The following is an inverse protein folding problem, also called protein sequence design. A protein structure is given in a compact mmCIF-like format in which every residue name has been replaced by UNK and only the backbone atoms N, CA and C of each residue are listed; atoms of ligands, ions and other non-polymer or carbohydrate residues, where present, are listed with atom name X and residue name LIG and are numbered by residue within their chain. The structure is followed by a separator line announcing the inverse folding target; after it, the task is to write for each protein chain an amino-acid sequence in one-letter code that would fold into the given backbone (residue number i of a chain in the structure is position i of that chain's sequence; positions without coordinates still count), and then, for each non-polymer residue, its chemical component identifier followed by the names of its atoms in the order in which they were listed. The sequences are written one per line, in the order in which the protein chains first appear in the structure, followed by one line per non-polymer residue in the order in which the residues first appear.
data_IF_237437389287
#
_entry.id   IF_237437389287
#
_cell.length_a   1.000
_cell.length_b   1.000
_cell.length_c   1.000
_cell.angle_alpha   90.00
_cell.angle_beta   90.00
_cell.angle_gamma   90.00
#
_symmetry.space_group_name_H-M   'P 1'
#
loop_
_entity.id
_entity.type
_entity.pdbx_description
1 polymer ?
#
# COMPACT_ATOMS: atom_id res chain seq x y z
N UNK A 1 3.14 45.10 10.33
CA UNK A 1 3.35 44.15 11.23
C UNK A 1 2.65 43.12 11.37
N UNK A 2 1.83 41.84 11.07
CA UNK A 2 1.23 41.42 11.21
C UNK A 2 1.23 40.68 12.51
N UNK A 3 0.18 40.77 13.40
CA UNK A 3 0.38 39.61 14.92
C UNK A 3 0.49 38.50 14.36
N UNK A 4 1.24 37.82 14.27
CA UNK A 4 0.72 35.67 14.27
C UNK A 4 0.21 35.60 15.90
N UNK A 5 -1.09 35.46 15.85
CA UNK A 5 -2.09 34.95 16.57
C UNK A 5 -1.51 33.56 17.02
N UNK A 6 -0.92 33.50 18.11
CA UNK A 6 -0.24 32.16 18.69
C UNK A 6 -1.52 31.44 19.29
N UNK A 7 -2.05 30.47 18.24
CA UNK A 7 -2.90 29.56 19.21
C UNK A 7 -2.59 28.53 20.04
N UNK A 8 -2.49 28.52 21.73
CA UNK A 8 -1.23 27.72 22.17
C UNK A 8 -2.75 25.95 21.55
N UNK A 9 -2.14 25.82 20.73
CA UNK A 9 -2.82 24.15 20.76
C UNK A 9 -2.59 23.38 21.94
N UNK A 10 -3.99 22.80 22.69
CA UNK A 10 -3.63 21.98 23.26
C UNK A 10 -3.21 20.65 23.03
N UNK A 11 -2.30 19.88 23.20
CA UNK A 11 -1.89 18.46 23.04
C UNK A 11 -1.97 18.01 23.81
N UNK A 12 -2.93 16.64 22.75
CA UNK A 12 -3.24 15.41 23.75
C UNK A 12 -2.23 14.57 24.65
N UNK A 13 -3.11 14.08 25.69
CA UNK A 13 -2.05 13.91 26.26
C UNK A 13 -1.46 12.36 26.24
N UNK A 14 -2.48 11.83 25.23
CA UNK A 14 -1.91 10.96 24.78
C UNK A 14 -0.55 10.49 24.11
N UNK A 15 0.08 11.51 23.49
CA UNK A 15 1.06 11.73 22.55
C UNK A 15 2.49 11.67 23.79
N UNK A 16 1.99 11.90 25.35
CA UNK A 16 3.27 11.92 26.44
C UNK A 16 3.06 9.81 26.27
N UNK A 17 2.16 9.23 26.24
CA UNK A 17 2.22 7.60 26.43
C UNK A 17 2.76 6.92 25.26
N UNK A 18 2.57 7.35 24.17
CA UNK A 18 3.56 7.47 23.14
C UNK A 18 4.75 7.17 23.19
N UNK A 19 5.07 8.73 23.71
CA UNK A 19 6.51 9.15 23.94
C UNK A 19 7.42 8.13 24.86
N UNK A 20 6.55 8.12 26.14
CA UNK A 20 7.27 7.26 26.83
C UNK A 20 6.87 5.13 26.95
N UNK A 21 6.70 4.79 25.42
CA UNK A 21 6.70 3.75 24.94
C UNK A 21 8.13 3.75 24.78
N UNK A 22 9.05 2.97 25.38
CA UNK A 22 10.29 2.42 25.04
C UNK A 22 10.74 1.80 23.53
N UNK A 23 9.45 0.82 23.30
CA UNK A 23 9.68 -0.26 22.07
C UNK A 23 10.00 0.91 20.64
N UNK A 24 10.77 0.05 19.70
CA UNK A 24 11.26 0.78 18.45
C UNK A 24 9.63 0.28 17.51
N UNK A 25 9.20 1.87 17.08
CA UNK A 25 8.24 1.89 15.99
C UNK A 25 8.10 2.75 15.42
N UNK A 26 6.95 2.76 14.90
CA UNK A 26 6.82 4.20 13.84
C UNK A 26 5.15 4.32 14.13
N UNK A 27 4.87 5.48 14.18
CA UNK A 27 3.19 6.09 13.99
C UNK A 27 2.73 6.40 12.67
N UNK A 28 2.18 5.66 12.47
CA UNK A 28 1.15 6.07 10.92
C UNK A 28 -0.03 7.01 11.55
N UNK A 29 0.50 8.38 10.72
CA UNK A 29 -0.44 9.43 10.73
C UNK A 29 -1.11 9.05 9.92
N UNK A 30 -2.56 9.30 9.98
CA UNK A 30 -3.51 9.16 8.93
C UNK A 30 -4.56 10.39 8.76
N UNK A 31 -4.98 11.19 7.25
CA UNK A 31 -4.62 10.45 6.35
C UNK A 31 -3.58 11.04 5.86
N UNK A 32 -2.62 9.79 5.78
CA UNK A 32 -1.31 10.07 4.46
C UNK A 32 -1.87 10.99 3.59
N UNK A 33 -0.76 11.90 3.29
CA UNK A 33 -1.16 13.09 1.97
C UNK A 33 -1.30 14.23 1.96
N UNK A 34 -1.02 15.15 1.66
CA UNK A 34 -1.69 16.69 1.95
C UNK A 34 -2.73 17.29 0.93
N UNK A 35 -2.69 18.66 1.32
CA UNK A 35 -3.33 19.11 0.02
C UNK A 35 -2.87 19.62 -0.89
N UNK A 36 -3.66 19.16 -1.87
CA UNK A 36 -2.78 19.64 -3.76
C UNK A 36 -2.51 18.44 -4.01
N UNK A 37 -1.79 18.66 -5.28
CA UNK A 37 -1.39 17.31 -6.20
C UNK A 37 -0.17 16.54 -6.12
N UNK A 38 0.79 17.11 -4.73
CA UNK A 38 1.96 16.46 -4.25
C UNK A 38 1.27 15.06 -3.24
N UNK A 39 1.06 14.13 -4.17
CA UNK A 39 1.05 12.33 -3.17
C UNK A 39 1.21 12.47 -1.84
N UNK A 40 2.21 13.18 -1.77
CA UNK A 40 3.51 12.78 -0.30
C UNK A 40 3.37 13.45 0.62
N UNK A 41 2.65 14.56 0.37
CA UNK A 41 3.14 15.50 1.72
C UNK A 41 1.95 15.59 2.41
N UNK A 42 2.84 14.78 3.43
CA UNK A 42 1.74 15.10 4.60
C UNK A 42 1.34 16.68 5.41
N UNK A 43 0.49 16.82 6.09
CA UNK A 43 -0.50 18.23 6.50
C UNK A 43 1.33 18.31 7.67
N UNK A 44 1.79 20.03 7.36
CA UNK A 44 2.86 19.98 8.10
C UNK A 44 2.09 19.97 9.97
N UNK A 45 0.91 20.32 10.28
CA UNK A 45 0.52 20.22 11.42
C UNK A 45 0.76 18.11 12.08
N UNK A 46 0.89 17.22 11.25
CA UNK A 46 1.22 15.74 11.51
C UNK A 46 2.32 15.83 12.26
N UNK A 47 3.67 16.44 11.58
CA UNK A 47 5.01 17.00 11.83
C UNK A 47 5.17 17.48 13.40
N UNK A 48 4.23 18.56 13.28
CA UNK A 48 3.70 19.64 14.69
C UNK A 48 4.06 18.62 15.86
N UNK A 49 2.86 17.44 15.20
CA UNK A 49 2.73 16.29 16.67
C UNK A 49 3.40 14.97 16.63
N UNK A 50 4.34 15.54 16.12
CA UNK A 50 5.31 14.25 15.77
C UNK A 50 6.38 14.84 16.97
N UNK A 51 6.80 16.33 17.02
CA UNK A 51 7.73 17.04 18.14
C UNK A 51 7.30 16.54 19.72
N UNK A 52 5.59 16.07 19.88
CA UNK A 52 5.52 15.33 20.91
C UNK A 52 5.44 14.10 21.60
N UNK A 53 5.12 13.10 20.41
CA UNK A 53 5.53 11.79 20.68
C UNK A 53 7.25 11.42 20.34
N UNK A 54 7.78 12.22 19.62
CA UNK A 54 9.19 11.91 19.27
C UNK A 54 9.32 10.68 18.87
N UNK A 55 8.39 9.95 18.34
CA UNK A 55 8.48 9.14 17.24
C UNK A 55 8.73 9.12 15.87
N UNK A 56 9.08 8.14 15.17
CA UNK A 56 9.35 8.16 13.62
C UNK A 56 7.50 7.86 12.86
N UNK A 57 7.03 8.76 11.61
CA UNK A 57 5.97 8.57 11.76
C UNK A 57 6.03 8.14 10.47
N UNK A 58 4.86 7.46 9.59
CA UNK A 58 4.37 7.55 8.26
C UNK A 58 3.73 8.36 7.95
N UNK A 59 3.98 8.99 6.51
CA UNK A 59 3.31 9.77 6.28
C UNK A 59 4.27 11.62 6.46
N UNK A 60 5.13 11.61 6.77
CA UNK A 60 5.86 12.55 7.14
C UNK A 60 5.83 13.80 5.19
N UNK A 61 6.65 15.06 6.16
CA UNK A 61 6.77 15.75 4.84
C UNK A 61 8.21 15.89 4.30
N UNK A 62 7.79 15.11 3.15
CA UNK A 62 9.55 15.37 2.30
C UNK A 62 9.44 16.01 1.08
N UNK A 63 10.44 17.11 1.29
CA UNK A 63 10.40 17.77 -0.14
C UNK A 63 11.04 17.36 -1.64
N UNK A 64 11.91 16.18 -1.01
CA UNK A 64 12.30 15.44 -1.97
C UNK A 64 12.81 14.06 -1.55
N UNK A 65 11.61 13.24 -1.66
CA UNK A 65 11.41 11.80 -1.53
C UNK A 65 11.42 11.33 -2.87
N UNK A 66 12.33 10.04 -2.50
CA UNK A 66 12.76 9.43 -3.88
C UNK A 66 11.46 8.49 -4.12
N UNK A 67 11.07 8.41 -5.79
CA UNK A 67 10.42 7.82 -5.99
C UNK A 67 9.92 5.80 -5.71
N UNK A 68 11.16 5.14 -4.95
CA UNK A 68 11.40 4.43 -4.45
C UNK A 68 10.33 4.08 -2.95
N UNK A 69 10.43 5.41 -1.98
CA UNK A 69 9.64 5.77 -0.94
C UNK A 69 8.31 6.23 -1.32
N UNK A 70 8.13 6.54 -2.33
CA UNK A 70 6.68 7.02 -3.12
C UNK A 70 6.53 5.67 -3.42
N UNK A 71 6.37 4.40 -4.13
CA UNK A 71 5.98 3.41 -4.13
C UNK A 71 5.93 2.22 -3.21
N UNK A 72 6.76 2.65 -2.09
CA UNK A 72 6.47 2.22 -1.17
C UNK A 72 4.89 2.28 -0.22
N UNK A 73 5.15 4.29 0.29
CA UNK A 73 3.46 4.39 0.69
C UNK A 73 2.81 4.35 -0.07
N UNK A 74 2.89 3.67 -1.58
CA UNK A 74 1.49 3.29 -2.52
C UNK A 74 1.43 1.86 -2.11
N UNK A 75 2.03 1.04 -1.59
CA UNK A 75 1.67 -0.12 -1.22
C UNK A 75 -0.27 -0.79 -0.82
N UNK A 76 -0.61 -1.18 -1.42
CA UNK A 76 -2.04 -1.49 -1.08
C UNK A 76 -2.61 -1.22 0.65
N UNK A 77 -1.48 -1.62 1.26
CA UNK A 77 -2.25 -1.59 2.63
C UNK A 77 -2.00 -0.09 3.39
N UNK A 78 -1.35 0.30 2.97
CA UNK A 78 -0.84 2.19 3.25
C UNK A 78 -1.94 3.18 2.61
N UNK A 79 -2.13 2.54 1.19
CA UNK A 79 -2.91 3.12 0.31
C UNK A 79 -4.34 3.62 0.95
N UNK A 80 -4.68 2.62 1.70
CA UNK A 80 -6.31 2.68 2.80
C UNK A 80 -6.52 3.72 3.95
N UNK A 81 -4.95 4.03 4.34
CA UNK A 81 -4.80 5.66 4.94
C UNK A 81 -4.98 6.69 4.37
N UNK A 82 -4.41 6.30 3.03
CA UNK A 82 -4.42 8.02 2.08
C UNK A 82 -5.77 8.80 2.17
N UNK A 83 -5.68 9.99 1.97
CA UNK A 83 -6.66 10.97 1.84
C UNK A 83 -7.69 10.50 0.75
N UNK A 84 -7.02 10.46 -0.66
CA UNK A 84 -7.96 9.61 -1.37
C UNK A 84 -7.79 8.46 -1.78
N UNK A 85 -6.88 7.39 -1.17
CA UNK A 85 -6.70 6.06 -0.83
C UNK A 85 -8.35 5.20 -1.19
N UNK A 86 -8.47 4.58 -2.27
CA UNK A 86 -9.98 3.64 -2.09
C UNK A 86 -9.76 2.60 -1.53
N UNK A 87 -8.20 1.89 -0.93
CA UNK A 87 -8.39 0.53 -0.71
C UNK A 87 -8.42 -0.50 -1.47
N UNK A 88 -8.95 -0.19 -2.80
CA UNK A 88 -8.46 -0.90 -3.85
C UNK A 88 -7.26 -1.24 -4.72
N UNK A 89 -6.82 -2.09 -4.84
CA UNK A 89 -5.62 -2.88 -5.75
C UNK A 89 -5.64 -4.57 -5.95
N UNK A 90 -4.92 -4.72 -6.67
CA UNK A 90 -4.58 -6.27 -7.13
C UNK A 90 -4.14 -7.11 -6.10
N UNK A 91 -3.86 -7.13 -5.13
CA UNK A 91 -3.62 -7.75 -3.60
C UNK A 91 -5.23 -8.01 -3.14
N UNK A 92 -5.38 -9.37 -2.98
CA UNK A 92 -7.15 -9.54 -2.32
C UNK A 92 -6.47 -10.73 -1.23
N UNK A 93 -6.88 -9.91 -0.16
CA UNK A 93 -6.20 -10.64 1.12
C UNK A 93 -7.08 -10.12 1.89
N UNK A 94 -7.76 -11.04 2.81
CA UNK A 94 -8.51 -10.96 3.96
C UNK A 94 -8.07 -10.13 5.33
N UNK A 95 -8.29 -8.40 5.54
CA UNK A 95 -7.86 -7.75 6.65
C UNK A 95 -7.46 -8.02 7.90
N UNK A 96 -8.58 -8.76 8.17
CA UNK A 96 -9.17 -9.41 9.65
C UNK A 96 -8.09 -10.28 10.17
N UNK A 97 -7.88 -11.02 9.08
CA UNK A 97 -6.46 -12.43 9.02
C UNK A 97 -5.13 -11.43 9.09
N UNK A 98 -5.22 -10.30 8.30
CA UNK A 98 -3.62 -10.27 7.79
C UNK A 98 -3.30 -8.89 8.44
N UNK A 99 -4.50 -7.94 8.31
CA UNK A 99 -3.89 -6.62 9.02
C UNK A 99 -3.35 -6.28 10.03
N UNK A 100 -3.13 -7.40 11.17
CA UNK A 100 -2.44 -6.88 12.04
C UNK A 100 -0.75 -7.41 11.50
N UNK A 101 -0.84 -8.36 10.77
CA UNK A 101 0.90 -8.63 10.22
C UNK A 101 1.19 -7.71 9.67
N UNK A 102 0.60 -7.52 8.75
CA UNK A 102 0.54 -5.91 8.01
C UNK A 102 1.32 -4.67 8.89
N UNK A 103 0.80 -4.50 9.50
CA UNK A 103 1.56 -3.30 10.51
C UNK A 103 2.64 -3.66 11.48
N UNK A 104 2.50 -4.98 12.05
CA UNK A 104 4.01 -4.97 12.49
C UNK A 104 4.79 -5.39 11.03
N UNK A 105 4.65 -5.57 9.75
CA UNK A 105 6.04 -5.86 9.42
C UNK A 105 6.16 -4.17 8.88
N UNK A 106 5.32 -3.20 8.95
CA UNK A 106 5.60 -1.63 8.46
C UNK A 106 6.33 -1.32 10.08
N UNK A 107 6.69 -2.32 11.23
CA UNK A 107 6.82 -1.51 12.55
C UNK A 107 5.36 -0.23 12.95
N UNK A 108 4.33 -0.75 12.30
CA UNK A 108 3.39 0.36 13.04
C UNK A 108 2.84 -0.06 14.33
N UNK A 109 3.20 0.99 15.43
CA UNK A 109 2.40 -0.05 16.57
C UNK A 109 1.37 1.25 17.06
N UNK A 110 1.32 2.81 16.96
CA UNK A 110 0.40 3.52 16.78
C UNK A 110 -0.42 3.33 15.71
N UNK A 111 -1.60 4.19 15.83
CA UNK A 111 -2.22 4.82 14.63
C UNK A 111 -3.07 5.80 14.88
N UNK A 112 -2.73 6.98 14.24
CA UNK A 112 -3.48 8.37 14.78
C UNK A 112 -4.04 8.88 13.65
N UNK A 113 -5.72 9.13 13.83
CA UNK A 113 -6.28 10.02 12.82
C UNK A 113 -6.65 10.91 13.17
N UNK A 114 -6.14 11.91 12.10
CA UNK A 114 -6.58 13.31 12.33
C UNK A 114 -7.97 13.42 11.99
N UNK A 115 -9.22 14.15 12.31
CA UNK A 115 -10.29 14.49 11.95
C UNK A 115 -9.85 15.72 11.45
N UNK A 116 -9.35 16.70 11.68
CA UNK A 116 -9.52 17.60 10.97
C UNK A 116 -8.43 17.37 9.30
N UNK A 117 -7.81 16.51 9.59
CA UNK A 117 -7.20 16.25 7.71
C UNK A 117 -8.32 15.30 7.24
N UNK A 118 -8.65 14.45 7.51
CA UNK A 118 -9.60 13.74 6.84
C UNK A 118 -11.02 14.20 6.86
N UNK A 119 -11.71 13.81 5.66
CA UNK A 119 -13.30 14.03 5.32
C UNK A 119 -14.12 13.36 6.31
N UNK A 120 -14.98 13.31 6.83
CA UNK A 120 -16.14 12.76 8.12
C UNK A 120 -16.25 11.09 7.07
N UNK A 121 -16.22 10.97 5.84
CA UNK A 121 -16.20 10.01 5.32
C UNK A 121 -15.15 8.98 5.53
N UNK A 122 -14.17 9.74 5.03
CA UNK A 122 -12.53 8.98 5.39
C UNK A 122 -12.36 8.62 6.82
N UNK A 123 -12.75 9.29 7.84
CA UNK A 123 -12.71 8.73 9.08
C UNK A 123 -13.40 7.58 9.47
N UNK A 124 -14.95 7.82 8.93
CA UNK A 124 -15.47 6.52 9.41
C UNK A 124 -15.06 5.25 8.18
N UNK A 125 -14.54 5.42 6.94
CA UNK A 125 -13.73 4.05 6.42
C UNK A 125 -12.69 3.81 7.79
N UNK A 126 -11.60 4.65 7.87
CA UNK A 126 -10.51 3.82 8.40
C UNK A 126 -11.19 3.80 9.86
N UNK A 127 -12.17 4.39 11.06
CA UNK A 127 -12.84 3.23 12.00
C UNK A 127 -13.18 1.89 11.62
N UNK A 128 -14.40 1.89 10.40
CA UNK A 128 -14.55 0.89 9.55
C UNK A 128 -13.28 -0.42 9.21
N UNK A 129 -12.53 0.04 9.06
CA UNK A 129 -11.22 -0.73 8.77
C UNK A 129 -10.45 -1.45 9.94
N UNK A 130 -10.75 -0.19 11.02
CA UNK A 130 -9.93 -0.79 11.80
C UNK A 130 -10.66 -1.84 12.97
N UNK A 131 -12.27 -1.71 12.86
CA UNK A 131 -12.82 -2.77 13.80
C UNK A 131 -12.97 -3.90 13.03
N UNK A 132 -12.25 -3.88 11.48
CA UNK A 132 -12.47 -4.64 11.24
C UNK A 132 -11.13 -5.90 12.05
N UNK A 133 -9.92 -4.77 11.45
CA UNK A 133 -8.70 -5.34 11.83
C UNK A 133 -8.28 -6.08 13.04
N UNK A 134 -9.06 -5.12 13.65
CA UNK A 134 -9.11 -5.37 15.43
C UNK A 134 -9.65 -6.23 16.26
N UNK A 135 -10.78 -6.90 15.49
CA UNK A 135 -11.63 -7.71 15.63
C UNK A 135 -12.53 -6.64 16.86
N UNK A 136 -13.43 -5.63 16.37
CA UNK A 136 -14.11 -4.83 17.10
C UNK A 136 -13.32 -3.81 18.62
N UNK A 137 -12.06 -4.24 18.50
CA UNK A 137 -11.48 -3.13 19.24
C UNK A 137 -11.99 -1.61 19.67
N UNK A 138 -11.56 -1.03 20.29
CA UNK A 138 -12.32 0.44 20.10
C UNK A 138 -10.43 1.23 20.08
N UNK A 139 -10.89 2.63 19.95
CA UNK A 139 -9.59 3.26 20.01
C UNK A 139 -8.86 3.04 21.47
N UNK A 140 -8.24 3.60 22.00
CA UNK A 140 -7.64 3.70 23.26
C UNK A 140 -7.54 5.39 23.70
N UNK A 141 -7.92 5.95 22.48
CA UNK A 141 -8.06 7.22 22.90
C UNK A 141 -9.22 8.32 21.86
N UNK A 142 -10.10 9.00 22.05
CA UNK A 142 -10.52 9.62 20.82
C UNK A 142 -11.51 10.98 21.74
N UNK A 143 -10.77 11.88 20.60
CA UNK A 143 -11.91 13.57 21.17
C UNK A 143 -12.00 14.16 20.00
N UNK A 144 -12.32 15.27 20.34
CA UNK A 144 -12.92 16.37 18.96
C UNK A 144 -12.15 16.23 17.91
N UNK A 145 -10.76 15.91 17.57
CA UNK A 145 -9.17 16.20 17.04
C UNK A 145 -9.09 14.85 16.20
N UNK A 146 -8.35 14.00 17.48
CA UNK A 146 -7.98 12.81 16.91
C UNK A 146 -8.88 11.41 17.74
N UNK A 147 -8.26 10.13 16.78
CA UNK A 147 -8.44 8.90 17.23
C UNK A 147 -7.46 8.22 16.90
N UNK A 148 -6.85 7.36 18.32
CA UNK A 148 -5.54 6.60 18.30
C UNK A 148 -5.62 5.27 18.78
N UNK A 149 -5.45 4.30 18.12
CA UNK A 149 -5.64 3.34 17.99
C UNK A 149 -3.88 2.34 18.55
N UNK A 150 -3.75 1.57 19.50
CA UNK A 150 -2.40 0.52 19.96
C UNK A 150 -2.91 -0.40 19.20
N UNK A 151 -2.03 -1.03 18.66
CA UNK A 151 -1.84 -2.36 17.63
C UNK A 151 -1.01 -3.22 18.10
N UNK A 152 -1.79 -3.82 18.79
CA UNK A 152 -1.63 -5.61 19.27
C UNK A 152 -0.30 -5.77 18.46
N UNK A 153 0.13 -7.01 19.13
CA UNK A 153 0.77 -8.07 17.74
C UNK A 153 0.05 -8.80 17.00
N UNK A 154 0.45 -9.46 16.40
CA UNK A 154 -0.51 -9.94 15.33
C UNK A 154 -0.17 -11.79 15.59
N UNK A 155 -1.20 -12.59 16.06
CA UNK A 155 -1.43 -13.79 16.56
C UNK A 155 -1.57 -14.69 15.05
N UNK A 156 -1.78 -14.23 13.81
CA UNK A 156 -1.66 -15.11 12.99
C UNK A 156 -0.22 -15.59 11.98
N UNK A 157 -0.43 -17.05 11.84
CA UNK A 157 0.77 -17.11 11.25
C UNK A 157 0.93 -17.46 9.88
N UNK A 158 -0.15 -17.21 9.03
CA UNK A 158 -0.66 -17.11 7.76
C UNK A 158 0.29 -16.09 6.64
N UNK A 159 0.94 -16.42 5.96
CA UNK A 159 1.36 -15.76 5.04
C UNK A 159 0.63 -14.80 4.02
N UNK A 160 1.16 -13.68 3.60
CA UNK A 160 0.22 -12.34 3.26
C UNK A 160 1.15 -11.97 2.32
N UNK A 161 0.87 -10.97 1.69
CA UNK A 161 1.28 -10.35 -0.14
C UNK A 161 1.84 -8.89 0.80
N UNK A 162 2.78 -8.19 -0.58
CA UNK A 162 2.39 -7.47 -0.76
C UNK A 162 3.58 -6.94 -2.36
N UNK A 163 3.17 -6.16 -2.66
CA UNK A 163 4.20 -5.66 -3.85
C UNK A 163 5.69 -4.70 -4.03
N UNK A 164 6.19 -5.47 -4.34
CA UNK A 164 8.07 -4.83 -4.47
C UNK A 164 7.82 -4.05 -5.15
N UNK A 165 8.93 -3.73 -6.17
CA UNK A 165 9.35 -2.72 -7.39
C UNK A 165 8.66 -3.56 -8.51
N UNK A 166 9.00 -2.34 -9.65
CA UNK A 166 8.05 -2.63 -10.99
C UNK A 166 6.47 -2.61 -11.41
N UNK A 167 5.85 -1.71 -10.41
CA UNK A 167 4.29 -1.84 -10.72
C UNK A 167 4.00 -0.28 -10.78
N UNK A 168 3.52 0.08 -11.85
CA UNK A 168 2.87 1.02 -11.88
C UNK A 168 1.04 1.50 -11.05
N UNK A 169 1.30 2.55 -11.22
CA UNK A 169 -0.36 2.90 -9.83
C UNK A 169 -1.26 1.74 -10.30
N UNK A 170 -2.25 1.86 -9.68
CA UNK A 170 -3.60 1.05 -9.63
C UNK A 170 -4.74 1.81 -10.65
N UNK A 171 -5.20 1.30 -11.09
CA UNK A 171 -6.14 2.17 -12.00
C UNK A 171 -7.22 1.60 -12.10
N UNK A 172 -8.36 2.90 -10.68
CA UNK A 172 -9.57 2.48 -11.11
C UNK A 172 -10.38 3.02 -12.16
N UNK A 173 -11.66 2.35 -12.90
CA UNK A 173 -12.15 2.40 -13.74
C UNK A 173 -13.81 2.64 -13.18
N UNK A 174 -14.61 3.24 -13.65
CA UNK A 174 -15.86 4.20 -13.84
C UNK A 174 -16.41 2.37 -14.72
N UNK A 175 -17.19 1.78 -14.14
CA UNK A 175 -18.37 0.24 -14.96
C UNK A 175 -18.40 0.61 -16.33
N UNK A 176 -18.53 2.55 -17.05
CA UNK A 176 -18.45 2.74 -18.25
C UNK A 176 -17.09 2.43 -18.83
N UNK A 177 -16.08 2.93 -18.38
CA UNK A 177 -14.61 2.86 -18.91
C UNK A 177 -14.59 1.45 -19.16
N UNK A 178 -14.50 0.54 -17.93
CA UNK A 178 -14.00 -1.12 -17.77
C UNK A 178 -14.60 -1.45 -18.90
N UNK A 179 -15.69 -1.34 -19.80
CA UNK A 179 -16.27 -1.83 -20.60
C UNK A 179 -14.88 -2.00 -22.26
N UNK A 180 -14.41 -0.80 -22.27
CA UNK A 180 -13.70 0.12 -22.80
C UNK A 180 -12.25 -0.34 -23.15
N UNK A 181 -11.56 -0.24 -21.80
CA UNK A 181 -10.16 -0.50 -21.61
C UNK A 181 -9.33 -1.60 -20.93
N UNK A 182 -8.74 -2.51 -21.56
CA UNK A 182 -8.52 -3.75 -20.62
C UNK A 182 -7.73 -3.42 -19.13
N UNK A 183 -7.17 -2.70 -19.17
CA UNK A 183 -6.46 -1.94 -18.32
C UNK A 183 -6.90 -1.33 -16.94
N UNK A 184 -8.02 -1.57 -16.58
CA UNK A 184 -9.05 -1.14 -15.88
C UNK A 184 -9.08 -1.79 -14.38
N UNK A 185 -9.15 -1.68 -13.86
CA UNK A 185 -9.21 -2.21 -12.14
C UNK A 185 -7.62 -3.39 -12.43
N UNK A 186 -6.83 -2.58 -12.64
CA UNK A 186 -5.33 -3.38 -12.77
C UNK A 186 -4.50 -2.36 -12.39
N UNK A 187 -2.99 -3.05 -12.23
CA UNK A 187 -1.60 -2.85 -12.19
C UNK A 187 -1.26 -2.88 -13.48
N UNK A 188 -0.50 -1.98 -14.64
CA UNK A 188 0.34 -2.43 -15.10
C UNK A 188 1.88 -2.59 -14.43
N UNK A 189 2.49 -3.67 -15.35
CA UNK A 189 3.94 -3.37 -14.94
C UNK A 189 4.93 -3.24 -15.57
N UNK A 190 6.12 -3.47 -15.36
CA UNK A 190 7.65 -2.69 -15.75
C UNK A 190 7.51 -4.11 -16.26
N UNK A 191 9.41 -4.15 -16.65
CA UNK A 191 9.89 -5.10 -17.29
C UNK A 191 10.37 -6.38 -16.17
N UNK A 192 10.61 -6.24 -14.83
CA UNK A 192 10.63 -6.99 -14.08
C UNK A 192 9.65 -6.21 -12.83
N UNK A 193 8.12 -7.08 -12.47
CA UNK A 193 7.50 -6.69 -11.09
C UNK A 193 7.40 -7.71 -10.20
N UNK A 194 7.73 -7.05 -8.75
CA UNK A 194 7.99 -8.08 -8.00
C UNK A 194 6.71 -8.29 -6.76
N UNK A 195 6.47 -9.30 -6.82
CA UNK A 195 5.70 -9.31 -5.60
C UNK A 195 6.46 -10.45 -4.43
N UNK A 196 5.99 -9.91 -3.17
CA UNK A 196 6.39 -10.27 -1.52
C UNK A 196 5.91 -10.85 -1.06
N UNK A 197 6.22 -12.21 -0.62
CA UNK A 197 5.20 -12.67 0.26
C UNK A 197 6.35 -13.16 1.28
N UNK A 198 5.31 -12.78 2.37
CA UNK A 198 5.62 -12.42 3.52
C UNK A 198 5.43 -14.20 4.59
N UNK A 199 6.28 -14.63 4.46
CA UNK A 199 6.30 -16.14 5.67
C UNK A 199 6.51 -15.91 7.24
N UNK A 200 5.21 -15.50 8.08
CA UNK A 200 5.95 -14.89 9.26
C UNK A 200 6.06 -16.28 10.33
N UNK A 201 6.08 -17.36 9.74
CA UNK A 201 6.41 -18.70 10.71
C UNK A 201 7.82 -19.08 10.76
N UNK A 202 8.56 -19.89 11.37
CA UNK A 202 10.27 -20.28 11.31
C UNK A 202 10.13 -21.39 10.29
N UNK A 203 8.92 -22.04 9.76
CA UNK A 203 9.50 -23.00 9.40
C UNK A 203 9.32 -23.02 7.49
N UNK A 204 9.65 -23.22 6.80
CA UNK A 204 9.34 -23.73 4.72
C UNK A 204 8.08 -24.00 5.07
N UNK A 205 7.08 -23.17 3.58
CA UNK A 205 5.71 -23.33 3.64
C UNK A 205 5.60 -23.55 2.03
N UNK A 206 4.70 -24.48 1.99
CA UNK A 206 4.35 -24.47 0.10
C UNK A 206 2.92 -23.84 0.02
N UNK A 207 3.03 -23.00 -0.70
CA UNK A 207 1.86 -22.13 -1.02
C UNK A 207 1.30 -22.21 -2.36
N UNK A 208 0.43 -21.36 -3.13
CA UNK A 208 0.20 -21.52 -4.58
C UNK A 208 -0.20 -20.01 -4.56
N UNK A 209 -0.02 -19.19 -5.91
CA UNK A 209 -0.78 -17.76 -6.06
C UNK A 209 -1.76 -18.33 -6.80
N UNK A 210 -2.35 -17.45 -7.25
CA UNK A 210 -4.02 -17.28 -8.33
C UNK A 210 -3.31 -15.92 -9.12
N UNK A 211 -3.52 -15.54 -9.94
CA UNK A 211 -2.89 -14.43 -10.33
C UNK A 211 -3.89 -14.62 -11.48
N UNK A 212 -4.18 -12.77 -11.68
CA UNK A 212 -5.40 -12.74 -13.29
C UNK A 212 -4.80 -11.90 -13.69
N UNK A 213 -3.89 -11.88 -15.18
CA UNK A 213 -3.06 -11.34 -16.09
C UNK A 213 -3.69 -11.45 -17.13
N UNK A 214 -2.83 -10.15 -17.77
CA UNK A 214 -3.75 -10.03 -19.51
C UNK A 214 -2.69 -9.22 -20.03
N UNK A 215 -2.25 -9.02 -21.08
CA UNK A 215 -1.84 -8.53 -22.28
C UNK A 215 -2.16 -7.47 -22.80
N UNK A 216 -1.80 -6.14 -23.42
CA UNK A 216 -2.47 -5.44 -23.65
C UNK A 216 -3.07 -5.28 -25.50
N UNK A 217 -1.65 -5.78 -25.99
CA UNK A 217 -1.66 -5.96 -27.70
C UNK A 217 -2.12 -7.68 -28.08
N UNK A 218 -0.52 -7.94 -27.59
CA UNK A 218 -0.36 -9.47 -28.02
C UNK A 218 -0.23 -10.35 -26.93
N UNK A 219 -0.19 -11.71 -27.09
CA UNK A 219 0.05 -12.50 -26.17
C UNK A 219 1.71 -12.37 -25.48
N UNK A 220 2.05 -12.36 -24.50
CA UNK A 220 3.42 -12.44 -23.93
C UNK A 220 3.97 -13.46 -23.09
N UNK A 221 4.83 -14.07 -23.07
CA UNK A 221 5.54 -14.86 -22.18
C UNK A 221 6.44 -13.91 -21.01
N UNK A 222 6.03 -14.94 -19.77
CA UNK A 222 6.29 -13.92 -18.44
C UNK A 222 7.38 -15.22 -17.92
N UNK A 223 8.83 -14.75 -17.46
CA UNK A 223 9.27 -16.03 -16.68
C UNK A 223 9.17 -15.23 -15.25
N UNK A 224 8.49 -16.91 -14.46
CA UNK A 224 8.59 -16.64 -13.14
C UNK A 224 9.34 -17.39 -12.24
N UNK A 225 10.25 -16.05 -11.42
CA UNK A 225 11.47 -16.35 -10.60
C UNK A 225 10.59 -16.16 -8.89
N UNK A 226 11.23 -17.25 -7.87
CA UNK A 226 11.32 -17.28 -6.68
C UNK A 226 12.92 -17.18 -6.23
N UNK A 227 13.04 -16.07 -5.24
CA UNK A 227 14.03 -15.46 -4.86
C UNK A 227 14.93 -16.10 -5.64
N UNK A 228 15.55 -15.29 -6.86
CA UNK A 228 15.85 -15.65 -8.04
C UNK A 228 16.18 -16.86 -8.55
N UNK A 229 15.42 -17.82 -8.52
CA UNK A 229 15.06 -19.05 -9.09
C UNK A 229 14.14 -19.41 -10.10
N UNK A 230 14.22 -19.68 -11.23
CA UNK A 230 12.87 -19.68 -11.76
C UNK A 230 12.49 -20.90 -11.75
N UNK A 231 10.90 -20.84 -11.92
CA UNK A 231 10.17 -21.79 -11.50
C UNK A 231 9.04 -22.21 -12.77
N UNK A 232 9.01 -21.43 -13.21
CA UNK A 232 7.91 -21.38 -14.24
C UNK A 232 8.04 -20.19 -15.40
N UNK A 233 7.47 -20.79 -16.60
CA UNK A 233 6.91 -19.74 -17.64
C UNK A 233 5.65 -19.44 -18.18
N UNK A 234 4.92 -18.55 -17.85
CA UNK A 234 3.62 -18.37 -18.24
C UNK A 234 3.50 -17.35 -20.03
N UNK A 235 2.19 -18.21 -20.40
CA UNK A 235 1.93 -17.17 -21.83
C UNK A 235 0.81 -17.12 -21.15
N UNK A 236 0.99 -14.78 -21.33
CA UNK A 236 -0.26 -14.34 -20.93
C UNK A 236 -1.46 -13.92 -22.04
N UNK A 237 -2.76 -14.52 -22.23
CA UNK A 237 -3.30 -13.90 -23.58
C UNK A 237 -3.67 -12.48 -22.93
N UNK A 238 -4.63 -11.46 -24.18
CA UNK A 238 -4.84 -10.69 -24.34
C UNK A 238 -6.03 -10.02 -23.79
N UNK A 239 -6.82 -10.99 -23.19
CA UNK A 239 -7.68 -11.53 -22.05
C UNK A 239 -7.55 -11.57 -21.11
N UNK A 240 -8.42 -10.83 -19.62
CA UNK A 240 -7.73 -11.49 -18.40
C UNK A 240 -8.19 -12.82 -17.86
N UNK A 241 -6.93 -13.00 -17.71
CA UNK A 241 -7.13 -15.52 -17.50
C UNK A 241 -6.41 -15.01 -16.34
N UNK A 242 -7.27 -16.06 -15.28
CA UNK A 242 -6.73 -16.64 -13.88
C UNK A 242 -5.61 -17.59 -14.36
N UNK A 243 -4.30 -17.82 -13.89
CA UNK A 243 -3.39 -18.22 -13.83
C UNK A 243 -2.85 -18.62 -12.45
N UNK A 244 -1.99 -20.22 -12.21
CA UNK A 244 -1.88 -20.54 -11.00
C UNK A 244 -0.37 -20.76 -10.99
N UNK A 245 0.53 -20.14 -10.30
CA UNK A 245 1.57 -20.46 -9.71
C UNK A 245 1.87 -21.10 -8.53
N UNK A 246 2.04 -22.62 -9.22
CA UNK A 246 2.39 -23.43 -7.75
C UNK A 246 3.27 -23.93 -7.45
N UNK A 247 3.44 -24.35 -6.23
CA UNK A 247 4.27 -25.51 -5.33
C UNK A 247 5.61 -24.49 -5.53
N UNK A 248 5.39 -23.09 -4.72
CA UNK A 248 5.95 -22.21 -4.23
C UNK A 248 6.33 -22.56 -2.84
N UNK A 249 7.84 -23.03 -2.42
CA UNK A 249 8.41 -23.11 -1.47
C UNK A 249 8.71 -21.58 -0.67
N UNK A 250 8.14 -21.40 0.09
CA UNK A 250 8.38 -20.06 0.84
C UNK A 250 9.09 -20.11 2.35
N UNK A 251 10.26 -19.78 2.39
CA UNK A 251 10.84 -19.94 3.42
C UNK A 251 10.29 -18.85 4.56
N UNK A 252 11.05 -18.70 5.96
CA UNK A 252 10.79 -17.69 6.80
C UNK A 252 11.29 -16.19 6.48
N UNK A 253 10.49 -15.15 7.02
CA UNK A 253 11.01 -13.76 5.95
C UNK A 253 10.02 -13.61 4.96
N UNK A 254 11.05 -12.52 4.29
CA UNK A 254 10.51 -12.07 2.55
C UNK A 254 10.89 -13.37 1.65
N UNK A 255 9.75 -13.48 1.17
CA UNK A 255 10.44 -14.08 -0.07
C UNK A 255 9.32 -13.72 -1.44
N UNK A 256 10.63 -13.19 -2.78
CA UNK A 256 10.23 -12.50 -3.76
C UNK A 256 9.71 -13.24 -4.77
N UNK A 257 8.86 -13.25 -5.38
CA UNK A 257 8.29 -13.77 -6.51
C UNK A 257 8.31 -12.70 -7.40
N UNK A 258 9.53 -12.55 -8.71
CA UNK A 258 9.43 -12.16 -9.54
C UNK A 258 8.95 -12.55 -11.02
N UNK A 259 8.47 -11.38 -11.98
CA UNK A 259 7.71 -11.66 -12.86
C UNK A 259 8.35 -11.11 -13.86
N UNK A 260 9.19 -11.23 -14.65
CA UNK A 260 10.47 -11.26 -15.71
C UNK A 260 9.79 -10.93 -17.20
N UNK A 261 9.58 -10.01 -18.12
CA UNK A 261 9.69 -10.41 -19.52
C UNK A 261 10.89 -9.34 -20.34
N UNK A 262 10.88 -9.94 -21.65
CA UNK A 262 11.63 -8.86 -22.48
C UNK A 262 10.94 -8.25 -23.15
N UNK A 263 9.52 -8.67 -23.19
CA UNK A 263 8.32 -8.69 -24.20
C UNK A 263 7.68 -7.18 -23.73
N UNK A 264 7.75 -5.76 -23.89
CA UNK A 264 7.31 -4.73 -23.62
C UNK A 264 6.88 -3.02 -24.67
N UNK A 265 5.65 -2.76 -24.30
CA UNK A 265 5.16 -1.70 -25.28
C UNK A 265 5.33 -0.75 -24.78
N UNK A 266 6.08 0.45 -25.41
CA UNK A 266 6.01 1.76 -24.80
C UNK A 266 5.20 2.33 -24.93
N UNK A 267 4.26 2.81 -24.02
CA UNK A 267 3.23 3.56 -24.00
C UNK A 267 3.44 5.18 -23.44
N UNK A 268 2.82 6.15 -23.90
CA UNK A 268 3.05 7.64 -23.55
C UNK A 268 1.57 8.24 -22.64
N UNK A 269 1.82 7.98 -21.19
CA UNK A 269 0.62 8.51 -20.68
C UNK A 269 0.86 10.20 -20.86
N UNK A 270 -0.11 10.84 -21.41
CA UNK A 270 -0.41 12.57 -21.00
C UNK A 270 -1.11 12.14 -19.14
N UNK A 271 -0.02 13.24 -18.44
CA UNK A 271 -0.50 13.19 -17.20
C UNK A 271 -1.99 14.16 -17.47
N UNK A 272 -3.19 13.55 -17.46
CA UNK A 272 -4.23 14.83 -17.35
C UNK A 272 -3.80 15.51 -16.25
N UNK A 273 -4.25 16.98 -16.55
CA UNK A 273 -4.03 17.71 -15.14
C UNK A 273 -3.11 18.78 -15.02
N UNK A 274 -1.80 18.34 -15.57
CA UNK A 274 -0.81 19.31 -15.17
C UNK A 274 0.17 19.83 -16.84
N UNK A 275 0.24 21.11 -16.40
CA UNK A 275 1.19 21.48 -17.26
C UNK A 275 2.65 21.17 -17.53
N UNK A 276 3.00 20.09 -17.50
CA UNK A 276 4.57 19.84 -17.49
C UNK A 276 4.17 18.70 -18.64
N UNK A 277 4.29 19.31 -20.09
CA UNK A 277 4.23 17.87 -21.47
C UNK A 277 5.89 17.08 -21.51
N UNK A 278 5.92 16.55 -20.33
CA UNK A 278 6.89 15.42 -20.44
C UNK A 278 6.25 14.04 -20.74
N UNK A 279 5.96 13.76 -22.02
CA UNK A 279 5.97 12.22 -22.35
C UNK A 279 7.03 11.62 -21.91
N UNK A 280 7.04 11.07 -20.45
CA UNK A 280 7.99 9.96 -20.00
C UNK A 280 7.68 8.68 -20.75
N UNK A 281 8.26 8.24 -21.70
CA UNK A 281 8.22 6.82 -22.22
C UNK A 281 7.81 6.14 -21.08
N UNK A 282 7.05 5.56 -21.15
CA UNK A 282 6.49 4.03 -20.20
C UNK A 282 6.46 2.75 -20.47
N UNK A 283 7.77 1.90 -19.95
CA UNK A 283 7.61 1.00 -20.41
C UNK A 283 6.32 -0.49 -19.96
N UNK A 284 5.41 -0.44 -20.36
CA UNK A 284 4.19 -0.94 -20.44
C UNK A 284 4.09 -3.01 -20.61
N UNK A 285 4.50 -3.66 -19.43
CA UNK A 285 4.76 -5.23 -19.78
C UNK A 285 3.29 -5.91 -20.06
N UNK A 286 2.53 -6.16 -19.04
CA UNK A 286 1.11 -6.67 -19.23
C UNK A 286 -0.13 -6.50 -18.24
N UNK A 287 -0.88 -6.72 -17.85
CA UNK A 287 -1.38 -6.01 -16.70
C UNK A 287 -2.30 -6.91 -15.98
N UNK A 288 -2.18 -7.11 -14.59
CA UNK A 288 -2.79 -7.41 -13.13
C UNK A 288 -3.61 -6.95 -12.87
N UNK A 289 -4.65 -7.81 -12.85
CA UNK A 289 -5.95 -7.38 -12.44
C UNK A 289 -6.33 -8.06 -10.48
N UNK A 290 -5.71 -8.92 -10.40
CA UNK A 290 -5.83 -9.92 -9.41
C UNK A 290 -4.64 -10.54 -8.79
N UNK A 291 -4.22 -10.71 -7.95
CA UNK A 291 -3.07 -11.38 -6.36
C UNK A 291 -3.99 -11.86 -5.37
N UNK A 292 -3.44 -13.29 -5.48
CA UNK A 292 -4.08 -13.91 -4.15
C UNK A 292 -3.23 -15.00 -3.59
N UNK A 293 -3.20 -15.45 -2.44
CA UNK A 293 -2.96 -16.71 -1.75
C UNK A 293 -3.75 -17.87 -1.84
N UNK A 294 -3.52 -19.23 -2.36
CA UNK A 294 -4.34 -20.37 -2.37
C UNK A 294 -4.10 -21.58 -1.25
N UNK A 295 -4.47 -21.60 -0.10
CA UNK A 295 -4.01 -22.62 0.90
C UNK A 295 -4.34 -23.98 0.03
#
# INVERSE_FOLDING_TARGET
MIPFSSQTELVPSIYEEIKNDESKFAVLAAPIGGTGDGFLMSDPRILYHQIYHEKPIYGGYESRTSLETMDQTRTYFLNMFHKFGSGNDVIKQDLATHGLSLFEYFDIKYLTVHKELASSEKTSHIKQLMAEILNGNRPIYEDTKIIVYKIPKPNSSEPFLLLGSGWHNYKSCTDTEAKKIFDCNARSTMKNSEILIVNPTNSDREIMLNVVLSSAENERTVVVSINNKELDTLDIPTIPTGMKIKELIIKPGVNVVTLDTDQFSMAYYGLMGTAIDERIPRTLSFHVQSISIMN
#
